data_IF_636388867516
#
_entry.id   IF_636388867516
#
_cell.length_a   1.000
_cell.length_b   1.000
_cell.length_c   1.000
_cell.angle_alpha   90.00
_cell.angle_beta   90.00
_cell.angle_gamma   90.00
#
_symmetry.space_group_name_H-M   'P 1'
#
loop_
_entity.id
_entity.type
_entity.pdbx_description
1 polymer ?
#
# COMPACT_ATOMS: atom_id res chain seq x y z
N UNK A 1 -18.13 71.88 13.92
CA UNK A 1 -19.25 70.66 13.43
C UNK A 1 -18.06 70.01 12.03
N UNK A 2 -17.72 70.36 11.44
CA UNK A 2 -16.67 69.84 10.09
C UNK A 2 -15.74 69.25 10.63
N UNK A 3 -15.06 69.29 12.13
CA UNK A 3 -14.07 68.54 12.50
C UNK A 3 -14.53 67.57 13.09
N UNK A 4 -15.16 67.14 12.70
CA UNK A 4 -15.97 65.34 14.03
C UNK A 4 -15.82 64.27 12.50
N UNK A 5 -16.46 65.28 11.25
CA UNK A 5 -16.70 64.18 9.82
C UNK A 5 -15.45 64.02 9.34
N UNK A 6 -14.44 64.54 9.57
CA UNK A 6 -13.26 64.72 9.07
C UNK A 6 -12.30 63.74 10.05
N UNK A 7 -13.15 63.65 11.50
CA UNK A 7 -11.88 62.17 11.95
C UNK A 7 -12.93 60.76 11.73
N UNK A 8 -14.32 61.02 11.51
CA UNK A 8 -15.12 59.78 11.40
C UNK A 8 -14.84 58.77 9.84
N UNK A 9 -14.15 60.07 9.05
CA UNK A 9 -14.19 59.52 7.70
C UNK A 9 -12.82 58.48 7.39
N UNK A 10 -11.76 58.99 8.20
CA UNK A 10 -10.60 58.16 8.67
C UNK A 10 -10.63 56.85 9.62
N UNK A 11 -11.56 56.80 10.33
CA UNK A 11 -11.65 55.57 11.27
C UNK A 11 -12.37 54.57 10.33
N UNK A 12 -13.94 54.80 9.48
CA UNK A 12 -14.18 54.38 8.63
C UNK A 12 -12.85 53.55 7.20
N UNK A 13 -12.25 54.39 7.03
CA UNK A 13 -11.48 54.30 6.03
C UNK A 13 -10.01 53.12 6.28
N UNK A 14 -9.50 53.23 7.88
CA UNK A 14 -9.12 51.90 8.78
C UNK A 14 -9.63 51.06 8.74
N UNK A 15 -10.87 50.91 9.41
CA UNK A 15 -12.06 49.53 9.58
C UNK A 15 -12.23 49.21 8.12
N UNK A 16 -12.44 49.58 7.19
CA UNK A 16 -12.39 48.75 5.43
C UNK A 16 -10.80 48.09 5.51
N UNK A 17 -9.70 48.75 5.47
CA UNK A 17 -8.49 48.33 5.52
C UNK A 17 -8.45 47.08 6.14
N UNK A 18 -9.06 47.13 7.95
CA UNK A 18 -8.53 46.09 8.92
C UNK A 18 -9.70 45.35 8.50
N UNK A 19 -11.09 45.28 7.15
CA UNK A 19 -11.68 44.14 7.10
C UNK A 19 -10.50 43.46 5.58
N UNK A 20 -10.03 44.81 4.86
CA UNK A 20 -9.23 43.90 4.05
C UNK A 20 -8.24 42.75 4.23
N UNK A 21 -7.69 43.14 5.36
CA UNK A 21 -6.90 42.40 5.94
C UNK A 21 -7.37 41.13 6.66
N UNK A 22 -8.65 40.98 7.68
CA UNK A 22 -9.33 40.11 8.14
C UNK A 22 -9.89 39.02 7.16
N UNK A 23 -9.78 39.22 5.70
CA UNK A 23 -10.14 38.70 4.73
C UNK A 23 -9.10 37.78 3.75
N UNK A 24 -8.23 37.58 4.69
CA UNK A 24 -6.99 36.86 4.30
C UNK A 24 -7.41 35.35 5.09
N UNK A 25 -8.03 35.35 5.23
CA UNK A 25 -8.78 33.78 5.64
C UNK A 25 -8.14 32.92 4.43
N UNK A 26 -6.72 32.58 4.89
CA UNK A 26 -6.04 31.34 3.83
C UNK A 26 -7.61 30.74 3.62
N UNK A 27 -7.87 30.47 2.24
CA UNK A 27 -8.62 29.92 1.46
C UNK A 27 -7.69 27.89 2.29
N UNK A 28 -8.62 27.79 2.68
CA UNK A 28 -8.01 26.11 3.40
C UNK A 28 -8.10 24.99 1.84
N UNK A 29 -7.04 25.42 1.22
CA UNK A 29 -6.90 24.93 -0.15
C UNK A 29 -7.16 23.49 0.08
N UNK A 30 -7.79 22.91 -0.97
CA UNK A 30 -8.19 21.67 -0.38
C UNK A 30 -7.43 20.62 -1.61
N UNK A 31 -6.23 19.91 -1.06
CA UNK A 31 -5.84 19.21 -2.31
C UNK A 31 -6.45 18.63 -2.39
N UNK A 32 -6.25 18.06 -3.72
CA UNK A 32 -7.00 16.78 -5.01
C UNK A 32 -6.41 16.11 -5.12
N UNK A 33 -6.93 14.92 -4.88
CA UNK A 33 -5.35 13.72 -5.07
C UNK A 33 -6.74 12.70 -6.22
N UNK A 34 -6.19 12.57 -7.16
CA UNK A 34 -7.08 11.93 -8.50
C UNK A 34 -5.90 10.74 -8.73
N UNK A 35 -6.59 9.20 -9.83
CA UNK A 35 -5.56 8.47 -10.39
C UNK A 35 -6.76 7.48 -11.17
N UNK A 36 -6.41 6.84 -12.01
CA UNK A 36 -6.72 5.87 -12.58
C UNK A 36 -6.21 4.24 -11.49
N UNK A 37 -7.26 3.45 -11.32
CA UNK A 37 -6.56 1.44 -11.57
C UNK A 37 -6.56 1.02 -12.95
N UNK A 38 -6.01 0.29 -13.18
CA UNK A 38 -5.30 -0.03 -14.59
C UNK A 38 -4.82 -1.17 -14.52
N UNK A 39 -5.43 -2.60 -14.87
CA UNK A 39 -5.22 -3.44 -15.21
C UNK A 39 -3.77 -3.43 -16.26
N UNK A 40 -2.32 -4.07 -15.59
CA UNK A 40 -1.56 -4.25 -15.77
C UNK A 40 -1.51 -4.68 -17.48
N UNK A 41 -1.81 -5.78 -17.48
CA UNK A 41 -2.23 -6.69 -19.00
C UNK A 41 -2.67 -6.17 -19.83
N UNK A 42 -3.95 -5.40 -19.69
CA UNK A 42 -4.87 -5.08 -20.70
C UNK A 42 -4.61 -3.49 -21.15
N UNK A 43 -3.60 -2.47 -20.13
CA UNK A 43 -3.73 -1.41 -20.08
C UNK A 43 -5.78 -0.90 -19.52
N UNK A 44 -6.15 -1.58 -19.48
CA UNK A 44 -8.14 -1.30 -19.57
C UNK A 44 -8.09 -0.43 -17.89
N UNK A 45 -8.91 0.73 -17.82
CA UNK A 45 -9.10 0.93 -16.27
C UNK A 45 -10.05 -0.21 -15.60
N UNK A 46 -9.75 -0.59 -14.60
CA UNK A 46 -10.23 -1.09 -13.28
C UNK A 46 -11.69 -0.42 -12.18
N UNK A 47 -13.30 -0.53 -12.82
CA UNK A 47 -13.53 0.10 -12.07
C UNK A 47 -13.94 -0.80 -10.88
N UNK A 48 -14.91 -0.11 -9.27
CA UNK A 48 -15.54 -1.13 -8.84
C UNK A 48 -14.13 -1.52 -8.14
N UNK A 49 -13.14 -0.72 -7.78
CA UNK A 49 -11.73 -1.47 -6.77
C UNK A 49 -12.05 -0.56 -5.92
N UNK A 50 -11.44 -0.99 -4.45
CA UNK A 50 -12.00 -0.09 -2.84
C UNK A 50 -10.09 0.68 -3.20
N UNK A 51 -10.17 2.00 -2.90
CA UNK A 51 -8.80 2.05 -2.86
C UNK A 51 -8.31 3.03 -1.64
N UNK A 52 -7.26 2.45 -1.08
CA UNK A 52 -6.94 3.48 0.56
C UNK A 52 -5.66 4.45 -0.09
N UNK A 53 -5.75 5.55 0.34
CA UNK A 53 -5.00 6.49 0.29
C UNK A 53 -4.13 6.36 1.39
N UNK A 54 -2.48 6.20 1.45
CA UNK A 54 -1.89 6.49 2.88
C UNK A 54 -1.00 7.71 3.04
N UNK A 55 -1.15 8.67 3.39
CA UNK A 55 -0.74 9.52 4.15
C UNK A 55 0.37 9.93 4.90
N UNK A 56 1.51 10.21 4.79
CA UNK A 56 2.64 10.17 6.11
C UNK A 56 2.91 11.51 6.14
N UNK A 57 2.67 12.05 7.43
CA UNK A 57 3.41 13.62 7.78
C UNK A 57 5.26 13.77 8.14
N UNK A 58 6.05 12.95 6.96
CA UNK A 58 7.26 13.53 6.61
C UNK A 58 7.65 12.39 7.50
N UNK A 59 9.22 12.00 6.94
CA UNK A 59 9.99 11.42 7.97
C UNK A 59 10.59 12.41 9.28
N UNK A 60 10.22 11.97 10.26
CA UNK A 60 10.58 12.99 11.34
C UNK A 60 11.95 12.23 11.68
N UNK A 61 13.46 13.07 11.59
CA UNK A 61 14.55 12.60 11.46
C UNK A 61 14.47 11.74 13.17
N UNK A 62 13.47 11.53 14.12
CA UNK A 62 13.37 11.18 14.96
C UNK A 62 12.35 9.58 14.29
N UNK A 63 13.51 8.33 14.68
CA UNK A 63 12.67 7.22 14.26
C UNK A 63 11.29 6.33 14.89
N UNK A 64 9.89 7.54 15.24
CA UNK A 64 9.19 7.46 15.31
C UNK A 64 7.92 6.62 14.60
N UNK A 65 8.00 5.26 14.14
CA UNK A 65 7.22 4.63 12.79
C UNK A 65 5.70 5.60 13.11
N UNK A 66 5.23 6.23 12.79
CA UNK A 66 3.94 6.74 12.81
C UNK A 66 3.18 6.02 11.90
N UNK A 67 1.76 5.58 12.18
CA UNK A 67 0.53 5.00 11.65
C UNK A 67 0.26 5.57 10.50
N UNK A 68 0.50 5.68 9.26
CA UNK A 68 0.01 6.51 8.34
C UNK A 68 -1.36 6.66 8.72
N UNK A 69 -2.18 7.56 7.51
CA UNK A 69 -3.67 8.29 7.64
C UNK A 69 -4.32 7.70 6.88
N UNK A 70 -5.25 6.67 6.77
CA UNK A 70 -5.49 6.28 5.99
C UNK A 70 -7.50 6.79 4.86
N UNK A 71 -6.95 7.00 3.80
CA UNK A 71 -8.23 7.73 3.49
C UNK A 71 -8.99 6.31 2.47
N UNK A 72 -10.38 5.92 2.66
CA UNK A 72 -10.69 4.88 1.85
C UNK A 72 -11.48 5.60 0.75
N UNK A 73 -11.76 5.06 -0.17
CA UNK A 73 -12.73 5.43 -1.41
C UNK A 73 -12.91 4.10 -2.07
N UNK A 74 -13.13 4.53 -3.87
CA UNK A 74 -13.58 3.38 -5.22
C UNK A 74 -13.46 4.32 -6.07
N UNK A 75 -13.04 3.18 -7.20
CA UNK A 75 -13.21 3.84 -8.47
C UNK A 75 -14.41 3.94 -8.81
N UNK A 76 -14.73 4.69 -9.79
CA UNK A 76 -15.83 4.53 -10.72
C UNK A 76 -15.89 3.89 -11.74
N UNK A 77 -17.00 3.94 -12.71
CA UNK A 77 -17.54 2.69 -13.82
C UNK A 77 -15.87 3.21 -14.86
N UNK A 78 -15.40 4.56 -15.06
CA UNK A 78 -14.16 4.37 -15.83
C UNK A 78 -12.90 3.73 -15.21
N UNK A 79 -12.80 3.44 -14.00
CA UNK A 79 -11.96 3.33 -12.73
C UNK A 79 -11.01 3.92 -12.51
N UNK A 80 -11.72 5.35 -12.35
CA UNK A 80 -11.05 6.40 -11.87
C UNK A 80 -11.66 6.76 -10.37
N UNK A 81 -10.69 7.54 -9.67
CA UNK A 81 -10.74 7.65 -8.40
C UNK A 81 -10.47 9.14 -7.87
N UNK A 82 -10.87 9.36 -6.66
CA UNK A 82 -10.40 10.89 -6.39
C UNK A 82 -10.50 10.95 -4.73
N UNK A 83 -9.60 11.70 -4.17
CA UNK A 83 -10.12 12.01 -2.88
C UNK A 83 -9.53 13.93 -2.96
N UNK A 84 -10.40 14.28 -1.78
CA UNK A 84 -10.46 16.06 -1.37
C UNK A 84 -9.48 15.66 0.39
N UNK A 85 -8.79 16.44 0.69
CA UNK A 85 -8.01 16.39 1.88
C UNK A 85 -7.00 17.68 1.71
N UNK A 86 -7.21 18.53 2.97
CA UNK A 86 -6.51 19.75 3.46
C UNK A 86 -4.73 19.29 3.49
N UNK A 87 -4.08 18.99 2.34
CA UNK A 87 -2.74 18.74 3.09
C UNK A 87 -1.89 19.58 4.05
N UNK A 88 -1.12 19.62 4.49
CA UNK A 88 -0.43 19.82 5.82
C UNK A 88 1.24 20.15 4.38
N UNK A 89 1.74 20.90 5.21
CA UNK A 89 3.31 21.65 4.86
C UNK A 89 4.02 19.67 4.93
N UNK A 90 4.95 19.02 4.23
CA UNK A 90 5.68 17.99 4.70
C UNK A 90 5.57 17.33 4.71
N UNK A 91 3.88 16.65 4.13
CA UNK A 91 3.25 15.66 4.01
C UNK A 91 3.73 14.99 2.38
N UNK A 92 3.87 13.68 3.05
CA UNK A 92 4.21 12.46 1.70
C UNK A 92 3.06 11.64 1.24
N UNK A 93 2.88 11.04 0.03
CA UNK A 93 1.63 9.82 -0.31
C UNK A 93 2.90 8.74 0.29
N UNK A 94 2.50 8.17 0.91
CA UNK A 94 3.61 6.90 1.17
C UNK A 94 2.52 5.49 -0.01
N UNK A 95 1.69 5.77 -0.12
CA UNK A 95 1.42 5.01 -0.83
C UNK A 95 -0.13 4.98 -1.51
N UNK A 96 -0.75 4.24 -2.46
CA UNK A 96 -2.34 4.24 -2.46
C UNK A 96 -2.44 2.57 -2.94
N UNK A 97 -3.30 1.51 -2.07
CA UNK A 97 -3.44 0.61 -1.81
C UNK A 97 -4.44 0.33 -2.62
N UNK A 98 -4.61 -0.46 -3.84
CA UNK A 98 -6.39 -0.47 -4.50
C UNK A 98 -6.40 -2.13 -4.18
N UNK A 99 -7.40 -2.47 -4.23
CA UNK A 99 -7.85 -3.76 -3.34
C UNK A 99 -9.17 -3.98 -4.65
N UNK A 100 -8.99 -5.23 -5.41
CA UNK A 100 -10.01 -6.13 -6.06
C UNK A 100 -9.35 -7.86 -5.86
N UNK A 101 -10.73 -8.35 -5.66
CA UNK A 101 -10.70 -9.56 -5.86
C UNK A 101 -10.14 -10.31 -6.68
N UNK A 102 -9.33 -11.45 -7.07
CA UNK A 102 -8.81 -11.95 -7.84
C UNK A 102 -7.64 -10.75 -8.35
N UNK A 103 -7.09 -10.36 -8.15
CA UNK A 103 -5.90 -9.26 -8.50
C UNK A 103 -5.13 -8.97 -7.18
N UNK A 104 -3.91 -8.36 -7.82
CA UNK A 104 -2.42 -8.34 -6.85
C UNK A 104 -2.44 -7.12 -7.53
N UNK A 105 -1.90 -5.68 -6.36
CA UNK A 105 -1.29 -4.33 -6.23
C UNK A 105 -0.11 -4.50 -6.78
N UNK A 106 0.49 -3.99 -7.83
CA UNK A 106 1.85 -3.69 -8.49
C UNK A 106 2.19 -2.61 -7.69
N UNK A 107 2.97 -2.61 -7.10
CA UNK A 107 3.89 -1.59 -6.49
C UNK A 107 4.60 -0.56 -7.18
N UNK A 108 4.22 0.66 -7.63
CA UNK A 108 4.47 1.59 -8.42
C UNK A 108 5.04 3.20 -8.07
N UNK A 109 4.09 3.37 -6.72
CA UNK A 109 3.96 4.74 -6.47
C UNK A 109 4.22 4.69 -4.65
N UNK A 110 5.21 4.85 -4.56
CA UNK A 110 5.92 4.65 -2.97
C UNK A 110 6.86 6.54 -2.93
N UNK A 111 6.31 7.56 -2.14
CA UNK A 111 6.75 8.35 -1.52
C UNK A 111 6.28 9.59 -2.53
N UNK A 112 5.76 9.52 -2.96
CA UNK A 112 5.30 10.96 -3.67
C UNK A 112 5.10 11.87 -3.07
N UNK A 113 5.86 12.71 -2.92
CA UNK A 113 5.75 14.86 -2.43
C UNK A 113 4.32 15.11 -2.40
N UNK A 114 3.41 15.37 -1.48
CA UNK A 114 2.23 16.03 -2.39
C UNK A 114 2.70 17.41 -2.11
N UNK A 115 2.19 18.21 -4.00
CA UNK A 115 2.07 19.06 -4.41
C UNK A 115 0.75 20.02 -3.72
N UNK A 116 0.83 20.47 -2.75
CA UNK A 116 -0.30 21.40 -2.18
C UNK A 116 -1.01 22.42 -2.97
N UNK A 117 -2.14 22.28 -3.24
CA UNK A 117 -2.98 23.61 -3.71
C UNK A 117 -3.04 22.92 -5.61
N UNK A 118 -2.62 21.95 -5.93
CA UNK A 118 -2.14 21.39 -6.99
C UNK A 118 -3.17 19.93 -7.24
N UNK A 119 -3.28 19.52 -8.46
CA UNK A 119 -3.78 18.37 -8.64
C UNK A 119 -2.88 17.07 -8.56
N UNK A 120 -2.70 16.20 -7.67
CA UNK A 120 -1.68 15.07 -7.34
C UNK A 120 -2.55 13.90 -8.64
N UNK A 121 -2.05 13.41 -9.61
CA UNK A 121 -2.24 12.29 -10.11
C UNK A 121 -1.38 11.00 -9.91
N UNK A 122 -1.87 9.94 -9.30
CA UNK A 122 -1.55 8.66 -8.68
C UNK A 122 -2.19 7.21 -9.62
N UNK A 123 -1.70 7.09 -10.78
CA UNK A 123 -2.06 5.80 -11.53
C UNK A 123 -1.36 4.88 -10.77
N UNK A 124 -2.25 3.70 -10.61
CA UNK A 124 -1.68 2.69 -9.48
C UNK A 124 -2.32 1.20 -10.56
N UNK A 125 -1.49 0.16 -10.24
CA UNK A 125 -1.31 -1.22 -11.06
C UNK A 125 -1.98 -2.01 -10.40
N UNK A 126 -2.91 -2.70 -11.38
CA UNK A 126 -3.58 -4.16 -10.44
C UNK A 126 -3.15 -5.12 -11.57
N UNK A 127 -2.21 -6.49 -11.09
CA UNK A 127 -2.42 -7.59 -11.91
C UNK A 127 -3.35 -8.42 -11.78
N UNK A 128 -3.41 -9.48 -12.39
CA UNK A 128 -4.23 -10.65 -12.39
C UNK A 128 -3.68 -11.63 -11.67
N UNK A 129 -4.08 -11.83 -9.97
CA UNK A 129 -3.38 -12.56 -9.59
C UNK A 129 -3.67 -14.26 -9.53
N UNK A 130 -2.46 -14.76 -9.06
CA UNK A 130 -2.43 -16.27 -8.67
C UNK A 130 -2.03 -16.41 -6.54
N UNK A 131 -2.69 -17.31 -6.20
CA UNK A 131 -2.40 -17.30 -4.76
C UNK A 131 -1.64 -18.41 -4.28
N UNK A 132 -1.43 -18.44 -3.15
CA UNK A 132 -0.36 -19.68 -2.36
C UNK A 132 -0.91 -19.47 -1.11
N UNK A 133 -2.47 -20.45 -0.67
CA UNK A 133 -2.49 -21.00 0.93
C UNK A 133 -1.74 -21.91 1.47
N UNK A 134 -0.67 -21.21 2.48
CA UNK A 134 0.06 -21.94 2.74
C UNK A 134 -0.61 -22.36 4.55
N UNK A 135 -0.61 -23.27 4.98
CA UNK A 135 -0.75 -24.14 6.24
C UNK A 135 0.19 -24.52 6.87
N UNK A 136 0.89 -23.95 8.00
CA UNK A 136 1.79 -24.22 9.00
C UNK A 136 1.31 -24.97 10.10
N UNK A 137 1.40 -26.48 10.25
CA UNK A 137 0.69 -26.89 11.19
C UNK A 137 1.76 -28.18 12.24
N UNK A 138 1.57 -27.99 13.43
CA UNK A 138 2.47 -28.47 14.53
C UNK A 138 1.71 -29.74 14.89
N UNK A 139 2.66 -31.16 14.18
CA UNK A 139 1.69 -32.47 14.36
C UNK A 139 2.04 -33.17 15.08
N UNK A 140 3.15 -32.74 15.99
CA UNK A 140 3.13 -33.12 17.38
C UNK A 140 3.15 -32.50 18.60
N UNK A 141 2.55 -32.78 19.68
CA UNK A 141 2.07 -32.35 20.96
C UNK A 141 3.65 -31.39 20.75
N UNK A 142 3.29 -29.78 21.86
CA UNK A 142 4.27 -29.11 21.50
C UNK A 142 5.83 -29.00 21.91
N UNK A 143 6.79 -29.50 21.02
CA UNK A 143 7.58 -29.84 21.29
C UNK A 143 8.65 -28.30 21.31
N UNK A 144 8.79 -27.84 22.65
CA UNK A 144 9.87 -26.91 22.93
C UNK A 144 11.16 -26.48 21.89
N UNK A 145 11.84 -28.02 21.30
CA UNK A 145 12.98 -27.52 21.04
C UNK A 145 12.62 -27.75 19.04
N UNK A 146 12.04 -27.82 18.77
CA UNK A 146 11.84 -27.36 17.67
C UNK A 146 11.81 -26.16 16.44
N UNK A 147 12.26 -25.36 15.74
CA UNK A 147 12.23 -24.08 15.23
C UNK A 147 11.83 -24.36 13.51
N UNK A 148 10.78 -23.47 12.64
CA UNK A 148 10.60 -23.85 11.41
C UNK A 148 10.73 -22.53 10.80
N UNK A 149 11.95 -22.49 10.09
CA UNK A 149 12.03 -21.10 8.77
C UNK A 149 11.42 -21.61 8.00
N UNK A 150 10.28 -20.95 7.43
CA UNK A 150 9.68 -20.98 6.41
C UNK A 150 10.48 -19.82 5.04
N UNK A 151 10.91 -20.37 3.61
CA UNK A 151 11.53 -19.48 2.70
C UNK A 151 10.83 -19.35 1.36
N UNK A 152 9.83 -18.47 1.41
CA UNK A 152 9.18 -18.16 -0.30
C UNK A 152 10.28 -17.69 -1.13
N UNK A 153 10.45 -18.26 -1.94
CA UNK A 153 11.71 -17.57 -2.96
C UNK A 153 10.29 -17.34 -4.37
N UNK A 154 10.29 -16.42 -5.87
CA UNK A 154 9.49 -16.10 -6.53
C UNK A 154 10.07 -15.60 -7.27
N UNK A 155 11.38 -16.72 -8.41
CA UNK A 155 12.13 -16.19 -9.24
C UNK A 155 11.27 -15.50 -10.49
N UNK A 156 11.88 -14.35 -11.10
CA UNK A 156 11.59 -13.62 -12.05
C UNK A 156 11.70 -13.68 -13.31
N UNK A 157 10.17 -14.10 -14.04
CA UNK A 157 10.62 -14.50 -15.99
C UNK A 157 10.88 -13.20 -16.07
N UNK A 158 12.43 -13.46 -16.65
CA UNK A 158 13.02 -12.26 -17.25
C UNK A 158 12.11 -12.12 -18.73
N UNK A 159 12.17 -13.24 -19.39
CA UNK A 159 11.13 -13.32 -20.59
C UNK A 159 9.76 -12.31 -20.69
N UNK A 160 8.93 -12.23 -19.58
CA UNK A 160 7.92 -11.06 -19.42
C UNK A 160 8.27 -9.43 -19.87
N UNK A 161 7.31 -9.25 -20.35
CA UNK A 161 7.45 -7.86 -20.74
C UNK A 161 7.37 -6.56 -19.80
N UNK A 162 8.00 -5.41 -19.57
CA UNK A 162 8.67 -4.83 -18.52
C UNK A 162 7.19 -4.04 -17.86
N UNK A 163 7.23 -3.78 -16.47
CA UNK A 163 6.19 -3.35 -16.33
C UNK A 163 6.30 -2.05 -14.63
N UNK A 164 5.41 -1.08 -14.67
CA UNK A 164 5.41 -0.18 -13.80
C UNK A 164 5.44 -0.38 -12.29
N UNK A 165 6.91 -0.64 -12.08
CA UNK A 165 6.84 -1.00 -10.33
C UNK A 165 7.98 -2.22 -10.05
N UNK A 166 7.68 -2.57 -8.58
CA UNK A 166 8.58 -3.51 -7.88
C UNK A 166 7.95 -4.49 -7.70
N UNK A 167 8.42 -5.69 -7.90
CA UNK A 167 7.49 -7.17 -7.44
C UNK A 167 9.03 -7.45 -5.84
N UNK A 168 8.37 -7.96 -4.91
CA UNK A 168 9.42 -8.57 -4.00
C UNK A 168 10.14 -9.97 -4.94
N UNK A 169 11.70 -10.00 -4.41
CA UNK A 169 12.02 -11.45 -4.82
C UNK A 169 11.81 -12.63 -3.61
N UNK A 170 11.18 -12.33 -2.55
CA UNK A 170 11.57 -13.52 -1.21
C UNK A 170 11.49 -12.62 -0.35
N UNK A 171 10.37 -13.76 0.90
CA UNK A 171 9.99 -13.52 2.23
C UNK A 171 10.50 -14.69 3.12
N UNK A 172 10.77 -14.43 4.28
CA UNK A 172 11.25 -15.50 5.46
C UNK A 172 10.14 -15.30 6.17
N UNK A 173 10.10 -16.59 6.96
CA UNK A 173 8.97 -16.50 7.93
C UNK A 173 9.64 -17.88 8.90
N UNK A 174 10.06 -17.02 9.97
CA UNK A 174 10.05 -17.49 11.21
C UNK A 174 9.15 -18.11 11.70
N UNK A 175 9.21 -19.05 12.45
CA UNK A 175 7.99 -20.20 13.76
C UNK A 175 8.79 -20.58 14.24
N UNK A 176 8.70 -20.07 15.43
CA UNK A 176 9.63 -20.68 16.91
C UNK A 176 8.62 -21.48 17.33
N UNK A 177 9.05 -22.53 18.21
CA UNK A 177 8.35 -23.55 19.09
C UNK A 177 6.84 -22.72 19.64
N UNK A 178 6.18 -22.27 19.53
CA UNK A 178 5.35 -22.17 20.42
C UNK A 178 3.68 -21.51 19.59
N UNK A 179 3.96 -21.46 18.53
CA UNK A 179 3.00 -20.96 17.43
C UNK A 179 2.36 -22.45 17.27
N UNK A 180 1.46 -23.01 17.15
CA UNK A 180 0.80 -23.97 17.02
C UNK A 180 -0.33 -24.72 15.31
N UNK A 181 -0.54 -23.36 15.16
CA UNK A 181 -0.56 -23.14 14.01
C UNK A 181 -0.48 -21.65 12.97
N UNK A 182 -0.45 -21.70 11.74
CA UNK A 182 -0.53 -20.59 11.14
C UNK A 182 -1.20 -20.57 9.74
N UNK A 183 -1.43 -19.64 9.70
CA UNK A 183 -2.06 -19.64 7.94
C UNK A 183 -1.41 -18.24 7.10
N UNK A 184 -0.82 -18.30 6.29
CA UNK A 184 -0.43 -17.36 5.11
C UNK A 184 -1.24 -17.60 3.88
N UNK A 185 -1.78 -16.68 3.20
CA UNK A 185 -2.19 -16.25 2.03
C UNK A 185 -1.43 -15.10 1.31
N UNK A 186 -0.83 -15.37 -0.01
CA UNK A 186 0.55 -14.63 -0.45
C UNK A 186 -0.57 -14.76 -2.18
N UNK A 187 -0.59 -13.49 -2.58
CA UNK A 187 -0.89 -13.47 -3.77
C UNK A 187 0.64 -12.78 -4.44
N UNK A 188 0.45 -13.15 -5.96
CA UNK A 188 1.47 -13.11 -6.91
C UNK A 188 0.96 -12.62 -8.38
N UNK A 189 1.87 -11.95 -9.29
CA UNK A 189 1.54 -11.69 -10.64
C UNK A 189 1.87 -12.92 -11.13
N UNK A 190 1.06 -13.37 -11.95
CA UNK A 190 1.39 -15.17 -12.23
C UNK A 190 2.13 -15.15 -13.62
N UNK A 191 2.17 -14.37 -14.55
CA UNK A 191 3.13 -13.87 -15.73
C UNK A 191 4.44 -13.24 -15.71
N UNK A 192 4.82 -12.86 -14.28
CA UNK A 192 6.33 -12.81 -13.76
C UNK A 192 6.69 -13.96 -12.66
N UNK A 193 5.55 -14.34 -12.24
CA UNK A 193 5.98 -15.15 -11.35
C UNK A 193 5.16 -16.56 -11.72
N UNK A 194 6.21 -17.72 -12.35
CA UNK A 194 5.49 -18.75 -12.95
C UNK A 194 5.27 -19.53 -12.30
N UNK A 195 6.06 -19.61 -10.73
CA UNK A 195 5.88 -20.56 -9.62
C UNK A 195 6.86 -20.07 -8.52
N UNK A 196 6.13 -20.65 -7.13
CA UNK A 196 7.00 -20.02 -5.62
C UNK A 196 7.80 -21.54 -5.19
N UNK A 197 9.18 -20.94 -5.31
CA UNK A 197 9.71 -22.20 -4.50
C UNK A 197 9.75 -21.72 -3.46
N UNK A 198 9.32 -23.26 -2.46
CA UNK A 198 8.92 -23.00 -0.75
C UNK A 198 10.13 -23.73 -0.56
N UNK A 199 10.79 -23.56 0.44
CA UNK A 199 11.68 -24.50 1.13
C UNK A 199 11.32 -23.87 2.79
N UNK A 200 11.66 -25.14 3.37
CA UNK A 200 11.63 -24.78 4.59
C UNK A 200 12.39 -26.19 5.60
N UNK A 201 13.03 -25.06 6.29
CA UNK A 201 13.97 -25.83 7.58
C UNK A 201 13.73 -26.21 8.84
N UNK A 202 13.59 -27.24 9.25
CA UNK A 202 13.26 -27.71 10.59
C UNK A 202 14.42 -28.05 11.41
N UNK A 203 14.75 -27.45 12.52
CA UNK A 203 16.06 -27.51 13.57
C UNK A 203 15.75 -27.50 14.62
N UNK A 204 16.18 -28.54 15.36
CA UNK A 204 15.87 -29.58 16.79
C UNK A 204 17.54 -29.58 17.62
N UNK A 205 17.48 -30.01 18.53
CA UNK A 205 18.84 -29.68 19.14
C UNK A 205 19.96 -30.84 18.18
N UNK A 206 19.78 -31.72 17.63
CA UNK A 206 20.73 -32.75 17.60
C UNK A 206 20.45 -32.87 15.97
N UNK A 207 19.66 -32.05 15.31
CA UNK A 207 19.23 -31.89 13.73
C UNK A 207 18.89 -31.00 12.68
N UNK A 208 19.24 -30.42 11.71
CA UNK A 208 18.32 -29.53 10.98
C UNK A 208 18.11 -30.32 9.34
N UNK A 209 16.65 -30.31 9.40
CA UNK A 209 16.52 -30.79 8.17
C UNK A 209 15.78 -29.70 6.85
N UNK A 210 16.45 -30.17 5.68
CA UNK A 210 15.59 -29.39 4.88
C UNK A 210 14.98 -29.69 3.84
N UNK A 211 13.40 -29.30 3.61
CA UNK A 211 12.87 -29.70 2.35
C UNK A 211 12.27 -28.46 1.50
N UNK A 212 12.52 -28.42 0.10
CA UNK A 212 12.04 -27.78 -0.73
C UNK A 212 10.83 -28.48 -1.91
N UNK A 213 9.81 -27.57 -2.25
CA UNK A 213 9.15 -27.84 -3.25
C UNK A 213 9.04 -26.81 -4.33
N UNK A 214 8.85 -26.50 -5.97
CA UNK A 214 7.96 -26.05 -6.70
C UNK A 214 6.68 -26.06 -6.77
N UNK A 215 5.86 -25.08 -6.73
CA UNK A 215 4.78 -24.83 -6.93
C UNK A 215 4.38 -23.86 -7.87
N UNK A 216 3.84 -24.47 -8.90
CA UNK A 216 3.10 -23.85 -9.77
C UNK A 216 2.41 -22.97 -9.45
N UNK A 217 1.86 -21.78 -10.12
CA UNK A 217 1.32 -20.20 -10.41
C UNK A 217 0.16 -20.77 -11.35
N UNK A 218 -1.39 -20.52 -11.33
CA UNK A 218 -1.98 -20.47 -12.00
C UNK A 218 -3.04 -19.30 -11.99
N UNK A 219 -3.45 -18.42 -13.19
CA UNK A 219 -4.19 -17.49 -13.37
C UNK A 219 -5.31 -17.34 -12.25
N UNK A 220 -5.72 -16.38 -11.39
CA UNK A 220 -7.11 -16.41 -10.67
C UNK A 220 -7.01 -17.55 -9.86
N UNK A 221 -6.21 -18.55 -9.80
CA UNK A 221 -6.21 -20.01 -9.09
C UNK A 221 -5.56 -20.03 -7.41
N UNK A 222 -5.82 -20.30 -6.26
CA UNK A 222 -5.38 -20.47 -5.19
C UNK A 222 -4.44 -21.97 -5.11
N UNK A 223 -3.07 -22.11 -5.41
CA UNK A 223 -2.18 -23.25 -4.57
C UNK A 223 -2.47 -23.22 -3.25
N UNK A 224 -3.02 -24.50 -2.76
CA UNK A 224 -3.19 -24.78 -1.31
C UNK A 224 -1.35 -26.06 -0.68
N UNK A 225 -0.65 -25.35 -0.14
CA UNK A 225 0.27 -26.29 0.39
C UNK A 225 0.32 -26.31 1.80
N UNK A 226 0.58 -27.67 2.86
CA UNK A 226 0.45 -28.01 3.80
C UNK A 226 1.97 -28.47 4.43
N UNK A 227 2.57 -27.46 5.53
CA UNK A 227 3.49 -27.75 6.25
C UNK A 227 3.35 -28.45 7.67
N UNK A 228 3.78 -29.67 7.57
CA UNK A 228 3.59 -30.44 9.05
C UNK A 228 5.14 -30.89 9.16
N UNK A 229 5.09 -30.26 10.64
CA UNK A 229 6.41 -30.36 11.02
C UNK A 229 6.56 -30.78 12.60
#
# INVERSE_FOLDING_TARGET
MLYLIKRLSKLTGILLLLALLAGCEKEESTTAFTGKVIDLDTSQPVSDTKVNLLIWNGFSSETSLTTPEVIEGSTNSKGEYSFAKKSREGQTIYWVAPEKVGYVEVKDAIGKLIKPHERNVLDTYLAKASYLKLNINKTSAASPDKDLKVTLSYPHDASAPPFPGTMYSAEIFNYNAVVPTAELLRGFYFKRTPFVLLSWEVTTESATENKRIRIPLVERDTAFYEISY
#
